data_IF_236205365288
#
_entry.id   IF_236205365288
#
_cell.length_a   1.000
_cell.length_b   1.000
_cell.length_c   1.000
_cell.angle_alpha   90.00
_cell.angle_beta   90.00
_cell.angle_gamma   90.00
#
_symmetry.space_group_name_H-M   'P 1'
#
loop_
_entity.id
_entity.type
_entity.pdbx_description
1 polymer ?
#
# COMPACT_ATOMS: atom_id res chain seq x y z
N UNK A 1 -55.04 51.70 12.82
CA UNK A 1 -54.79 53.01 13.27
C UNK A 1 -54.07 52.56 14.35
N UNK A 2 -52.65 53.30 14.79
CA UNK A 2 -52.58 54.04 15.96
C UNK A 2 -53.07 53.59 17.53
N UNK A 3 -52.48 52.79 18.52
CA UNK A 3 -51.39 53.43 19.41
C UNK A 3 -51.17 51.94 20.85
N UNK A 4 -51.10 52.03 21.72
CA UNK A 4 -49.51 53.01 22.42
C UNK A 4 -48.62 52.09 23.24
N UNK A 5 -47.22 51.85 22.97
CA UNK A 5 -46.01 52.01 23.66
C UNK A 5 -46.50 51.53 25.22
N UNK A 6 -45.70 50.68 25.53
CA UNK A 6 -45.04 50.65 27.15
C UNK A 6 -44.07 49.75 26.76
N UNK A 7 -42.57 50.04 27.66
CA UNK A 7 -41.95 50.56 28.04
C UNK A 7 -41.72 49.76 29.71
N UNK A 8 -41.14 48.79 29.36
CA UNK A 8 -40.12 48.76 30.66
C UNK A 8 -39.36 47.64 30.28
N UNK A 9 -37.79 48.19 31.18
CA UNK A 9 -36.76 47.25 31.20
C UNK A 9 -36.86 46.06 31.84
N UNK A 10 -35.80 44.87 31.41
CA UNK A 10 -35.54 44.07 32.42
C UNK A 10 -33.96 42.97 31.49
N UNK A 11 -32.97 42.66 32.57
CA UNK A 11 -31.92 42.02 32.22
C UNK A 11 -31.13 41.32 31.39
N UNK A 12 -30.24 42.01 31.34
CA UNK A 12 -28.74 41.47 31.08
C UNK A 12 -28.67 39.83 30.93
N UNK A 13 -28.23 38.67 30.15
CA UNK A 13 -27.84 37.48 29.80
C UNK A 13 -26.86 37.48 29.07
N UNK A 14 -25.53 37.62 29.71
CA UNK A 14 -24.21 37.12 29.26
C UNK A 14 -23.97 35.93 28.90
N UNK A 15 -24.81 34.99 28.04
CA UNK A 15 -24.01 33.65 28.26
C UNK A 15 -22.96 33.36 27.29
N UNK A 16 -21.79 33.57 28.27
CA UNK A 16 -20.56 32.84 27.11
C UNK A 16 -20.33 32.02 27.31
N UNK A 17 -21.02 31.33 25.89
CA UNK A 17 -20.96 29.79 25.03
C UNK A 17 -19.73 30.41 23.99
N UNK A 18 -18.66 29.73 25.72
CA UNK A 18 -17.26 29.31 24.68
C UNK A 18 -17.36 28.22 23.89
N UNK A 19 -18.12 28.31 22.33
CA UNK A 19 -17.79 27.00 21.88
C UNK A 19 -16.14 26.66 21.63
N UNK A 20 -15.69 25.94 22.09
CA UNK A 20 -14.25 25.84 22.24
C UNK A 20 -14.06 24.87 20.98
N UNK A 21 -13.67 25.04 19.33
CA UNK A 21 -13.66 24.89 18.64
C UNK A 21 -12.11 23.93 18.65
N UNK A 22 -12.56 23.03 19.95
CA UNK A 22 -11.89 21.93 19.42
C UNK A 22 -12.10 20.96 17.88
N UNK A 23 -12.22 21.38 17.30
CA UNK A 23 -12.14 21.00 15.72
C UNK A 23 -10.98 19.84 15.79
N UNK A 24 -11.08 19.15 15.67
CA UNK A 24 -9.70 17.77 15.47
C UNK A 24 -9.96 18.20 13.82
N UNK A 25 -8.62 18.86 13.57
CA UNK A 25 -8.11 19.00 12.38
C UNK A 25 -8.15 17.68 11.48
N UNK A 26 -9.25 17.60 10.69
CA UNK A 26 -9.27 16.39 9.87
C UNK A 26 -7.96 16.56 8.71
N UNK A 27 -7.03 15.95 8.89
CA UNK A 27 -6.20 16.11 8.26
C UNK A 27 -6.34 15.16 6.67
N UNK A 28 -7.70 15.86 6.03
CA UNK A 28 -7.39 15.10 5.03
C UNK A 28 -7.88 16.38 3.67
N UNK A 29 -7.22 17.70 3.36
CA UNK A 29 -7.29 18.77 2.81
C UNK A 29 -5.87 19.57 2.42
N UNK A 30 -4.99 18.13 2.24
CA UNK A 30 -3.67 18.22 1.34
C UNK A 30 -3.46 17.35 0.44
N UNK A 31 -3.37 17.42 -0.86
CA UNK A 31 -2.69 16.65 -1.86
C UNK A 31 -1.92 15.62 -1.28
N UNK A 32 -1.75 13.99 -1.05
CA UNK A 32 -0.47 13.49 -0.53
C UNK A 32 0.38 13.40 -1.71
N UNK A 33 1.26 13.74 -1.27
CA UNK A 33 2.64 14.40 -2.42
C UNK A 33 3.21 12.66 -2.47
N UNK A 34 2.63 11.71 -2.06
CA UNK A 34 2.98 10.50 -2.65
C UNK A 34 2.40 9.68 -3.57
N UNK A 35 0.97 10.14 -3.84
CA UNK A 35 0.24 9.64 -4.78
C UNK A 35 0.39 10.35 -6.10
N UNK A 36 0.92 12.10 -6.08
CA UNK A 36 1.35 12.42 -7.06
C UNK A 36 2.35 12.11 -7.92
N UNK A 37 2.01 12.70 -9.41
CA UNK A 37 3.27 12.30 -10.23
C UNK A 37 4.28 13.18 -9.92
N UNK A 38 5.43 12.64 -9.84
CA UNK A 38 6.88 13.18 -9.02
C UNK A 38 7.56 14.32 -10.27
N UNK A 39 7.06 15.52 -9.99
CA UNK A 39 7.13 16.65 -10.90
C UNK A 39 9.24 17.09 -10.92
N UNK A 40 9.89 16.12 -10.32
CA UNK A 40 11.10 16.56 -9.79
C UNK A 40 11.93 15.59 -11.33
N UNK A 41 13.66 16.51 -10.86
CA UNK A 41 14.13 15.75 -12.15
C UNK A 41 14.24 14.42 -11.96
N UNK A 42 14.29 12.80 -13.03
CA UNK A 42 14.31 12.07 -13.24
C UNK A 42 13.07 11.09 -12.04
N UNK A 43 12.13 11.89 -11.55
CA UNK A 43 11.03 11.34 -11.21
C UNK A 43 11.52 11.05 -9.37
N UNK A 44 12.99 11.67 -8.90
CA UNK A 44 12.85 11.29 -7.52
C UNK A 44 12.07 11.87 -6.41
N UNK A 45 11.51 11.25 -5.75
CA UNK A 45 10.65 11.40 -4.91
C UNK A 45 10.83 12.96 -3.77
N UNK A 46 9.87 13.86 -3.87
CA UNK A 46 9.82 15.24 -3.23
C UNK A 46 10.49 14.47 -1.39
N UNK A 47 11.36 14.32 -1.26
CA UNK A 47 11.56 13.86 0.28
C UNK A 47 11.04 14.92 1.03
N UNK A 48 11.11 16.62 0.63
CA UNK A 48 11.16 17.85 1.34
C UNK A 48 9.68 18.00 1.54
N UNK A 49 8.96 17.62 1.03
CA UNK A 49 7.15 17.47 1.03
C UNK A 49 6.60 16.47 1.73
N UNK A 50 7.23 15.39 1.57
CA UNK A 50 6.68 13.93 2.42
C UNK A 50 7.16 14.09 3.81
N UNK A 51 6.07 14.13 4.54
CA UNK A 51 5.69 13.58 6.24
C UNK A 51 5.42 11.90 6.26
N UNK A 52 5.71 11.83 7.68
CA UNK A 52 5.15 10.24 7.95
C UNK A 52 3.84 10.38 8.09
N UNK A 53 2.73 11.31 8.29
CA UNK A 53 1.63 11.02 8.48
C UNK A 53 1.00 10.78 7.04
N UNK A 54 1.90 10.73 5.43
CA UNK A 54 1.12 10.86 4.15
C UNK A 54 1.45 8.93 3.98
N UNK A 55 2.48 8.36 4.66
CA UNK A 55 2.37 6.95 3.88
C UNK A 55 1.60 5.74 4.39
N UNK A 56 0.57 5.87 5.47
CA UNK A 56 -0.89 4.80 5.84
C UNK A 56 -1.22 5.23 5.02
N UNK A 57 -1.85 6.75 4.46
CA UNK A 57 -3.13 7.05 3.88
C UNK A 57 -2.52 6.45 2.22
N UNK A 58 -1.16 7.14 1.85
CA UNK A 58 -0.66 6.43 0.29
C UNK A 58 -0.70 4.65 0.26
N UNK A 59 -0.46 4.40 1.22
CA UNK A 59 -0.08 2.34 0.93
C UNK A 59 -2.10 1.90 0.82
N UNK A 60 -2.47 2.85 1.91
CA UNK A 60 -4.12 2.16 1.24
C UNK A 60 -5.18 2.79 -0.08
N UNK A 61 -4.79 3.68 -0.40
CA UNK A 61 -4.91 3.93 -1.66
C UNK A 61 -4.48 3.35 -2.55
N UNK A 62 -2.97 3.14 -2.30
CA UNK A 62 -2.13 2.48 -3.53
C UNK A 62 -2.61 1.03 -3.72
N UNK A 63 -2.91 0.39 -2.43
CA UNK A 63 -3.43 -1.36 -2.83
C UNK A 63 -4.88 -1.09 -3.16
N UNK A 64 -5.68 -0.19 -3.06
CA UNK A 64 -6.85 -0.43 -3.16
C UNK A 64 -6.63 0.10 -5.19
N UNK A 65 -5.71 0.53 -5.71
CA UNK A 65 -5.79 1.13 -6.99
C UNK A 65 -5.10 -0.42 -7.55
N UNK A 66 -4.08 -0.78 -7.19
CA UNK A 66 -3.88 -2.13 -7.42
C UNK A 66 -4.38 -3.37 -7.30
N UNK A 67 -5.70 -3.46 -6.39
CA UNK A 67 -6.82 -4.65 -6.30
C UNK A 67 -7.95 -4.20 -7.87
N UNK A 68 -7.91 -2.77 -7.96
CA UNK A 68 -9.09 -2.18 -8.95
C UNK A 68 -8.01 -2.65 -10.76
N UNK A 69 -6.79 -2.87 -10.64
CA UNK A 69 -6.04 -3.11 -11.85
C UNK A 69 -6.11 -4.89 -12.15
N UNK A 70 -6.36 -5.03 -10.56
CA UNK A 70 -5.89 -6.63 -10.93
C UNK A 70 -7.57 -7.12 -11.48
N UNK A 71 -8.74 -6.49 -10.64
CA UNK A 71 -9.88 -6.82 -10.85
C UNK A 71 -10.46 -6.44 -12.53
N UNK A 72 -9.52 -5.31 -12.82
CA UNK A 72 -9.83 -5.12 -14.27
C UNK A 72 -9.10 -6.43 -15.13
N UNK A 73 -8.03 -6.73 -15.15
CA UNK A 73 -7.98 -7.78 -15.47
C UNK A 73 -8.28 -9.17 -15.57
N UNK A 74 -8.58 -9.47 -14.01
CA UNK A 74 -9.35 -10.80 -14.17
C UNK A 74 -10.84 -11.18 -14.60
N UNK A 75 -11.48 -9.91 -14.69
CA UNK A 75 -12.76 -9.84 -15.32
C UNK A 75 -12.88 -9.48 -16.72
N UNK A 76 -11.86 -9.93 -17.16
CA UNK A 76 -11.96 -9.80 -19.37
C UNK A 76 -12.54 -10.71 -19.68
N UNK A 77 -13.95 -10.45 -20.74
CA UNK A 77 -14.46 -11.90 -21.46
C UNK A 77 -13.35 -12.39 -22.22
N UNK A 78 -12.60 -11.96 -22.88
CA UNK A 78 -11.60 -12.26 -23.70
C UNK A 78 -10.51 -13.12 -23.25
N UNK A 79 -10.07 -13.84 -23.99
CA UNK A 79 -9.28 -15.10 -24.01
C UNK A 79 -7.96 -14.50 -23.40
N UNK A 80 -7.20 -15.05 -22.60
CA UNK A 80 -6.12 -14.91 -21.59
C UNK A 80 -4.84 -14.54 -23.28
N UNK A 81 -4.50 -13.26 -23.09
CA UNK A 81 -3.08 -12.75 -24.12
C UNK A 81 -2.44 -12.43 -23.45
N UNK A 82 -1.15 -12.57 -23.99
CA UNK A 82 0.37 -11.64 -23.52
C UNK A 82 -0.18 -10.43 -22.80
N UNK A 83 -0.50 -9.34 -24.12
CA UNK A 83 -0.72 -8.40 -23.98
C UNK A 83 -1.76 -7.93 -22.96
N UNK A 84 -2.64 -9.09 -22.46
CA UNK A 84 -4.42 -8.23 -21.79
C UNK A 84 -4.06 -9.04 -20.46
N UNK A 85 -3.12 -9.71 -20.36
CA UNK A 85 -3.07 -10.71 -18.75
C UNK A 85 -1.33 -10.12 -18.51
N UNK A 86 -0.14 -10.86 -19.06
CA UNK A 86 0.72 -10.49 -18.48
C UNK A 86 1.89 -9.25 -19.00
N UNK A 87 1.39 -8.37 -19.74
CA UNK A 87 1.50 -6.92 -19.58
C UNK A 87 1.03 -6.03 -18.83
N UNK A 88 -0.03 -6.04 -18.42
CA UNK A 88 -1.18 -5.38 -17.77
C UNK A 88 -0.75 -5.92 -16.26
N UNK A 89 -0.08 -6.97 -16.08
CA UNK A 89 -0.10 -7.62 -14.73
C UNK A 89 1.39 -7.60 -14.39
N UNK A 90 2.36 -7.13 -15.05
CA UNK A 90 3.68 -6.35 -15.29
C UNK A 90 3.93 -5.00 -15.01
N UNK A 91 2.49 -4.22 -15.64
CA UNK A 91 2.13 -2.52 -15.16
C UNK A 91 1.86 -2.35 -13.98
N UNK A 92 1.03 -3.14 -13.25
CA UNK A 92 -0.01 -3.12 -11.91
C UNK A 92 1.15 -3.43 -10.84
N UNK A 93 0.47 -2.40 -9.91
CA UNK A 93 0.78 -2.40 -8.76
C UNK A 93 2.00 -0.93 -8.59
N UNK A 94 2.26 -0.24 -10.01
CA UNK A 94 3.34 0.60 -9.46
C UNK A 94 2.98 1.90 -8.53
N UNK A 95 1.76 2.17 -8.44
CA UNK A 95 1.20 3.45 -7.24
C UNK A 95 2.33 2.87 -6.11
N UNK A 96 1.77 1.53 -5.55
CA UNK A 96 2.26 0.50 -4.44
C UNK A 96 3.63 0.21 -4.72
N UNK A 97 4.38 0.13 -5.61
CA UNK A 97 5.59 0.02 -5.75
C UNK A 97 6.24 1.08 -5.27
N UNK A 98 6.26 2.55 -5.90
CA UNK A 98 6.36 3.43 -5.50
C UNK A 98 6.39 4.21 -4.45
N UNK A 99 5.41 4.00 -3.60
CA UNK A 99 5.35 3.96 -2.44
C UNK A 99 6.17 3.50 -1.45
N UNK A 100 6.13 2.17 -1.58
CA UNK A 100 7.44 1.28 -1.03
C UNK A 100 8.30 1.34 -1.12
N UNK A 101 8.38 1.65 -2.33
CA UNK A 101 10.15 2.28 -2.31
C UNK A 101 10.55 3.41 -1.48
N UNK A 102 9.76 3.98 -1.50
CA UNK A 102 9.97 5.25 -0.67
C UNK A 102 9.99 5.67 1.09
N UNK A 103 9.13 4.73 1.31
CA UNK A 103 9.37 4.31 2.57
C UNK A 103 9.97 3.07 3.00
N UNK A 104 10.51 2.11 2.25
CA UNK A 104 11.75 1.32 2.40
C UNK A 104 13.16 1.90 2.59
N UNK A 105 13.26 3.28 1.36
CA UNK A 105 14.30 4.13 1.56
C UNK A 105 14.27 4.80 2.70
N UNK A 106 13.34 5.00 3.37
CA UNK A 106 13.54 6.03 4.27
C UNK A 106 13.89 4.91 5.88
N UNK A 107 12.86 4.02 5.63
CA UNK A 107 12.80 3.20 6.79
C UNK A 107 14.32 2.36 7.43
N UNK A 108 14.80 2.35 6.08
CA UNK A 108 16.74 1.46 5.96
C UNK A 108 17.60 2.92 6.06
N UNK A 109 17.59 3.89 5.90
CA UNK A 109 18.60 5.00 6.06
C UNK A 109 18.28 6.15 7.02
N UNK A 110 16.95 6.56 7.84
CA UNK A 110 16.37 7.38 8.70
C UNK A 110 15.17 7.29 9.31
N UNK A 111 15.15 5.66 9.48
CA UNK A 111 13.97 4.93 10.50
C UNK A 111 14.17 6.59 12.05
N UNK A 112 12.62 6.04 12.35
CA UNK A 112 12.15 6.63 13.88
C UNK A 112 11.16 5.81 14.27
N UNK A 113 10.83 6.19 15.43
CA UNK A 113 9.92 5.54 16.84
C UNK A 113 8.55 5.18 15.54
N UNK A 114 8.47 6.61 15.09
CA UNK A 114 6.90 6.70 13.97
C UNK A 114 6.59 5.69 12.90
N UNK A 115 7.59 5.88 11.72
CA UNK A 115 8.40 4.99 11.18
C UNK A 115 8.38 3.38 10.83
N UNK A 116 8.90 3.00 12.20
CA UNK A 116 8.95 1.74 12.78
C UNK A 116 7.55 1.48 12.83
N UNK A 117 6.35 2.06 13.92
CA UNK A 117 5.34 2.16 13.82
C UNK A 117 4.12 1.77 12.42
N UNK A 118 4.37 2.53 12.02
CA UNK A 118 3.56 2.67 10.52
C UNK A 118 4.35 0.83 10.08
N UNK A 119 5.41 0.65 9.90
CA UNK A 119 5.97 -0.45 9.26
C UNK A 119 5.10 -1.87 9.87
N UNK A 120 4.92 -1.38 11.28
CA UNK A 120 4.19 -2.90 12.49
C UNK A 120 2.55 -2.62 11.87
N UNK A 121 2.20 -1.91 11.26
CA UNK A 121 1.05 -1.59 10.63
C UNK A 121 0.69 -2.22 9.08
N UNK A 122 1.62 -1.71 8.49
CA UNK A 122 1.63 -2.30 7.10
C UNK A 122 2.60 -3.62 7.01
N UNK A 123 2.92 -4.03 7.08
CA UNK A 123 3.47 -5.11 7.30
C UNK A 123 2.88 -6.44 7.06
N UNK A 124 1.84 -6.80 7.77
CA UNK A 124 0.65 -7.68 7.80
C UNK A 124 -0.12 -7.40 6.68
N UNK A 125 -0.47 -5.75 6.42
CA UNK A 125 -1.20 -5.66 5.10
C UNK A 125 -0.72 -5.58 3.80
N UNK A 126 0.75 -5.42 3.39
CA UNK A 126 0.92 -5.78 2.26
C UNK A 126 1.45 -7.43 2.10
N UNK A 127 1.45 -8.03 3.23
CA UNK A 127 1.91 -9.47 2.95
C UNK A 127 0.54 -10.00 2.62
N UNK A 128 -0.91 -9.36 3.50
CA UNK A 128 -1.98 -9.95 3.22
C UNK A 128 -2.61 -9.85 1.11
N UNK A 129 -1.99 -8.13 1.06
CA UNK A 129 -2.29 -8.40 -0.39
C UNK A 129 -1.76 -8.69 -1.53
N UNK A 130 -0.29 -9.13 -0.84
CA UNK A 130 0.63 -10.27 -1.90
C UNK A 130 0.14 -11.48 -2.14
N UNK A 131 -0.53 -12.00 -0.68
CA UNK A 131 -1.34 -12.97 -1.03
C UNK A 131 -2.39 -13.23 -1.62
N UNK A 132 -3.37 -12.23 -1.55
CA UNK A 132 -4.43 -12.31 -1.51
C UNK A 132 -4.38 -12.31 -4.00
N UNK A 133 -3.22 -11.54 -4.15
CA UNK A 133 -3.34 -11.25 -5.77
C UNK A 133 -2.37 -12.96 -5.95
N UNK A 134 -0.99 -12.81 -5.58
CA UNK A 134 -0.28 -14.29 -5.94
C UNK A 134 -1.18 -15.66 -5.75
N UNK A 135 -2.19 -15.66 -5.05
CA UNK A 135 -3.05 -16.70 -4.59
C UNK A 135 -4.87 -17.01 -4.61
N UNK A 136 -4.67 -15.73 -5.96
CA UNK A 136 -6.00 -15.34 -6.95
C UNK A 136 -5.92 -16.80 -8.19
N UNK A 137 -6.95 -17.34 -7.71
CA UNK A 137 -7.07 -18.38 -8.29
C UNK A 137 -7.85 -17.97 -10.20
N UNK A 138 -8.31 -16.84 -10.32
CA UNK A 138 -8.55 -16.07 -11.33
C UNK A 138 -7.98 -15.90 -12.12
N UNK A 139 -6.91 -15.02 -11.57
CA UNK A 139 -5.72 -14.05 -12.22
C UNK A 139 -4.95 -15.19 -12.53
N UNK A 140 -4.65 -16.01 -11.45
CA UNK A 140 -3.41 -17.47 -11.84
C UNK A 140 -3.84 -18.51 -13.02
N UNK A 141 -5.60 -18.53 -13.28
CA UNK A 141 -6.08 -19.10 -14.42
C UNK A 141 -5.63 -18.73 -15.62
N UNK A 142 -6.02 -17.19 -15.67
CA UNK A 142 -5.50 -16.48 -17.15
C UNK A 142 -3.81 -16.34 -17.56
N UNK A 143 -3.49 -16.22 -16.13
CA UNK A 143 -1.60 -16.52 -16.42
C UNK A 143 -1.48 -17.78 -17.08
N UNK A 144 -2.15 -18.63 -16.47
CA UNK A 144 -1.76 -20.43 -16.70
C UNK A 144 -2.38 -20.64 -18.23
N UNK A 145 -3.33 -19.62 -18.60
CA UNK A 145 -3.74 -20.39 -20.39
C UNK A 145 -2.79 -19.47 -21.30
N UNK A 146 -2.15 -18.52 -20.63
CA UNK A 146 -0.90 -17.83 -21.54
C UNK A 146 0.12 -19.10 -21.59
N UNK A 147 0.53 -19.41 -20.45
CA UNK A 147 1.58 -20.53 -20.05
C UNK A 147 1.40 -21.88 -20.89
N UNK A 148 0.31 -22.39 -21.19
CA UNK A 148 -0.17 -23.52 -21.56
C UNK A 148 -0.45 -22.98 -23.46
N UNK A 149 -0.86 -22.12 -23.72
CA UNK A 149 -0.62 -21.71 -25.22
C UNK A 149 0.52 -20.92 -25.67
N UNK A 150 2.03 -20.53 -25.01
CA UNK A 150 3.16 -20.23 -25.96
C UNK A 150 3.13 -20.51 -26.66
N UNK A 151 3.28 -22.00 -27.29
CA UNK A 151 3.70 -22.53 -28.73
C UNK A 151 2.80 -22.19 -29.67
N UNK A 152 2.08 -21.96 -29.63
CA UNK A 152 0.41 -21.37 -30.47
C UNK A 152 0.77 -19.59 -30.65
N UNK A 153 0.98 -19.29 -29.71
CA UNK A 153 1.34 -17.96 -30.08
C UNK A 153 2.61 -17.31 -29.71
N UNK A 154 3.27 -17.17 -30.79
CA UNK A 154 5.05 -16.90 -31.01
C UNK A 154 5.32 -15.50 -30.03
N UNK A 155 5.94 -15.48 -28.68
CA UNK A 155 6.26 -14.34 -28.02
C UNK A 155 8.00 -13.71 -28.55
N UNK A 156 8.53 -12.70 -28.50
CA UNK A 156 9.62 -12.34 -28.31
C UNK A 156 10.33 -13.17 -27.26
N UNK A 157 11.91 -13.23 -27.47
CA UNK A 157 12.54 -13.75 -26.17
C UNK A 157 12.14 -12.96 -25.01
N UNK A 158 11.95 -11.58 -24.60
CA UNK A 158 11.62 -10.89 -23.48
C UNK A 158 10.05 -11.59 -23.25
N UNK A 159 9.13 -11.51 -24.07
CA UNK A 159 7.78 -11.53 -23.29
C UNK A 159 7.73 -13.29 -22.90
N UNK A 160 8.28 -13.54 -24.07
CA UNK A 160 8.79 -15.55 -23.33
C UNK A 160 9.20 -15.79 -22.17
N UNK A 161 10.33 -14.35 -21.38
CA UNK A 161 11.21 -14.77 -20.00
C UNK A 161 10.35 -13.94 -19.13
N UNK A 162 9.71 -13.11 -19.68
CA UNK A 162 8.30 -12.55 -18.63
C UNK A 162 7.28 -13.51 -18.10
N UNK A 163 6.31 -14.33 -18.90
CA UNK A 163 6.26 -15.22 -18.84
C UNK A 163 6.03 -16.28 -17.96
N UNK A 164 7.70 -16.93 -18.34
CA UNK A 164 8.05 -17.96 -17.41
C UNK A 164 7.98 -17.84 -16.00
N UNK A 165 8.76 -16.16 -15.81
CA UNK A 165 9.10 -15.68 -14.63
C UNK A 165 7.51 -15.57 -14.11
N UNK A 166 6.34 -15.03 -14.71
CA UNK A 166 5.57 -14.52 -13.57
C UNK A 166 4.75 -15.82 -13.41
N UNK A 167 4.84 -16.94 -14.44
CA UNK A 167 3.98 -18.33 -14.43
C UNK A 167 4.36 -18.93 -13.23
N UNK A 168 5.98 -18.81 -12.88
CA UNK A 168 6.75 -19.36 -12.02
C UNK A 168 6.90 -19.04 -10.51
N UNK A 169 6.43 -17.73 -10.30
CA UNK A 169 6.24 -16.94 -9.31
C UNK A 169 4.55 -17.27 -8.33
N UNK A 170 3.95 -17.52 -9.68
CA UNK A 170 2.38 -17.93 -8.96
C UNK A 170 2.60 -19.54 -8.24
N UNK A 171 3.63 -19.89 -9.29
CA UNK A 171 3.23 -21.79 -8.94
C UNK A 171 4.70 -21.36 -7.41
N UNK A 172 5.76 -20.82 -7.27
CA UNK A 172 6.26 -20.91 -5.99
C UNK A 172 5.43 -20.30 -4.57
N UNK A 173 4.64 -18.96 -4.80
CA UNK A 173 3.74 -18.48 -4.03
C UNK A 173 2.87 -19.23 -3.75
N UNK A 174 2.68 -20.66 -4.59
CA UNK A 174 1.63 -21.81 -3.71
C UNK A 174 0.63 -21.83 -4.55
N UNK A 175 0.23 -20.79 -5.59
CA UNK A 175 -1.07 -21.07 -6.56
C UNK A 175 -1.65 -22.18 -6.98
N UNK A 176 -0.89 -23.58 -7.00
CA UNK A 176 -1.49 -24.38 -7.39
C UNK A 176 -1.94 -25.91 -5.79
N UNK A 177 -1.35 -24.97 -4.69
CA UNK A 177 -2.15 -25.32 -3.44
C UNK A 177 -3.45 -25.42 -3.21
N UNK A 178 -3.77 -26.85 -2.67
CA UNK A 178 -5.67 -26.98 -1.99
C UNK A 178 -5.57 -25.59 -0.99
N UNK A 179 -6.96 -25.11 -1.24
CA UNK A 179 -7.57 -23.74 -0.36
C UNK A 179 -7.19 -24.03 0.93
N UNK A 180 -6.99 -25.37 1.81
CA UNK A 180 -6.24 -25.49 3.19
C UNK A 180 -5.10 -25.00 3.48
N UNK A 181 -4.24 -25.54 2.70
CA UNK A 181 -2.76 -25.03 1.82
C UNK A 181 -2.20 -23.97 2.19
N UNK A 182 -3.35 -23.32 1.26
CA UNK A 182 -3.22 -21.89 1.06
C UNK A 182 -3.67 -20.94 2.16
N UNK A 183 -4.49 -21.36 2.67
CA UNK A 183 -4.47 -20.87 4.14
C UNK A 183 -3.53 -20.38 5.40
N UNK A 184 -3.13 -22.11 5.14
CA UNK A 184 -1.70 -22.26 6.33
C UNK A 184 -0.76 -21.61 5.82
N UNK A 185 -0.54 -21.39 4.42
CA UNK A 185 0.63 -20.39 3.95
C UNK A 185 0.22 -18.78 3.95
N UNK A 186 -0.71 -18.40 3.48
CA UNK A 186 -1.06 -16.75 4.34
C UNK A 186 -0.90 -17.15 5.62
N UNK A 187 -1.00 -17.42 6.70
CA UNK A 187 -1.00 -17.67 8.29
C UNK A 187 0.52 -17.39 8.16
N UNK A 188 1.31 -18.76 7.44
CA UNK A 188 3.01 -18.50 7.55
C UNK A 188 3.11 -17.18 7.06
N UNK A 189 3.17 -16.72 5.89
CA UNK A 189 3.50 -15.53 5.18
C UNK A 189 3.44 -14.38 6.24
N UNK A 190 1.95 -14.14 7.16
CA UNK A 190 1.92 -12.93 8.11
C UNK A 190 3.09 -13.28 8.90
N UNK A 191 3.16 -14.31 9.34
CA UNK A 191 4.26 -14.24 10.61
C UNK A 191 5.47 -14.07 10.37
N UNK A 192 5.76 -14.95 9.14
CA UNK A 192 7.25 -13.88 8.30
C UNK A 192 8.15 -12.89 8.44
N UNK A 193 6.61 -11.88 7.60
CA UNK A 193 6.85 -10.46 7.81
C UNK A 193 6.89 -10.17 9.10
N UNK A 194 6.44 -10.27 9.55
CA UNK A 194 6.48 -9.70 10.94
C UNK A 194 7.41 -9.97 12.10
N UNK A 195 7.96 -11.61 11.73
CA UNK A 195 9.36 -12.14 12.77
C UNK A 195 10.46 -11.24 11.88
N UNK A 196 10.50 -10.73 10.42
CA UNK A 196 11.88 -9.77 9.89
C UNK A 196 11.63 -8.39 10.08
N UNK A 197 10.61 -8.04 10.28
CA UNK A 197 10.38 -6.57 10.96
C UNK A 197 11.38 -6.37 12.16
N UNK A 198 10.39 -7.19 13.38
CA UNK A 198 11.07 -7.39 14.37
C UNK A 198 12.44 -7.67 14.17
N UNK A 199 12.93 -8.27 13.80
CA UNK A 199 14.41 -8.68 14.03
C UNK A 199 15.60 -7.35 13.50
N UNK A 200 14.60 -6.93 12.16
CA UNK A 200 15.69 -5.70 11.89
C UNK A 200 15.09 -4.90 13.28
N UNK A 201 14.29 -4.62 13.90
CA UNK A 201 14.51 -3.46 15.05
C UNK A 201 15.16 -3.77 16.03
N UNK A 202 15.27 -5.15 16.89
CA UNK A 202 15.89 -5.75 17.72
C UNK A 202 17.70 -5.44 17.11
N UNK A 203 18.04 -5.54 15.70
CA UNK A 203 19.28 -5.44 15.47
C UNK A 203 19.34 -3.79 15.21
N UNK A 204 18.82 -2.90 15.11
CA UNK A 204 19.02 -1.38 15.09
C UNK A 204 19.19 -0.92 17.03
N UNK A 205 18.19 -1.46 17.53
CA UNK A 205 18.02 -1.54 19.38
C UNK A 205 19.59 -1.95 19.96
N UNK A 206 20.17 -3.18 19.40
CA UNK A 206 21.44 -3.27 20.36
C UNK A 206 22.58 -2.74 20.06
N UNK A 207 22.37 -2.45 18.35
CA UNK A 207 23.55 -1.55 17.86
C UNK A 207 23.82 0.45 18.38
N UNK A 208 22.40 0.69 18.94
CA UNK A 208 22.05 1.40 19.70
C UNK A 208 22.57 1.85 20.71
N UNK A 209 22.16 0.95 21.62
CA UNK A 209 22.68 0.81 22.95
C UNK A 209 24.49 0.45 22.93
N UNK A 210 24.76 0.02 22.40
CA UNK A 210 25.77 -0.19 22.43
C UNK A 210 27.16 0.84 22.48
N UNK A 211 27.65 0.81 23.81
CA UNK A 211 28.52 1.92 23.93
C UNK A 211 29.91 1.62 24.21
N UNK A 212 31.59 1.62 23.83
CA UNK A 212 32.71 1.76 23.97
C UNK A 212 33.12 2.67 24.91
N UNK A 213 33.37 2.65 26.36
CA UNK A 213 34.05 3.73 27.12
C UNK A 213 35.01 3.46 26.94
N UNK A 214 36.58 3.97 26.46
CA UNK A 214 37.68 4.04 26.81
C UNK A 214 38.34 5.16 27.56
N UNK A 215 39.27 5.20 28.57
CA UNK A 215 39.77 5.73 29.91
C UNK A 215 41.44 6.11 29.49
#
# INVERSE_FOLDING_TARGET
MRKYYYLLTIIMMMTLSSCDQNEKKDQSSGENPLLETFNTPYGVPPFDSIETGDYLPAFTTAMEEHNDEIDHIINQTESATFDNTLARLAYSGELLRRVSSVFSGQMSANTNVEIQKIAEEISPLLSEHADNISLNPKLFARVKAVYDNREQDPLTSEQAYLLENIYMDFIRSGANLDAEKQAELREINKKLSMMALKFEQHVLDENNAFQLVID
#
